data_IF_254135575698
#
_entry.id   IF_254135575698
#
_cell.length_a   1.000
_cell.length_b   1.000
_cell.length_c   1.000
_cell.angle_alpha   90.00
_cell.angle_beta   90.00
_cell.angle_gamma   90.00
#
_symmetry.space_group_name_H-M   'P 1'
#
loop_
_entity.id
_entity.type
_entity.pdbx_description
1 polymer ?
#
# COMPACT_ATOMS: atom_id res chain seq x y z
N UNK A 1 -17.31 9.58 -14.77
CA UNK A 1 -18.29 9.46 -13.82
C UNK A 1 -19.30 8.39 -13.62
N UNK A 2 -19.66 7.10 -13.03
CA UNK A 2 -20.42 6.44 -13.17
C UNK A 2 -21.79 6.36 -12.83
N UNK A 3 -22.95 6.08 -13.79
CA UNK A 3 -24.34 6.44 -13.54
C UNK A 3 -24.85 5.85 -12.62
N UNK A 4 -24.31 4.59 -12.29
CA UNK A 4 -25.00 3.56 -11.47
C UNK A 4 -24.18 3.79 -9.90
N UNK A 5 -23.22 4.61 -9.92
CA UNK A 5 -22.38 4.79 -8.36
C UNK A 5 -23.15 6.44 -8.04
N UNK A 6 -22.30 7.39 -8.85
CA UNK A 6 -22.58 9.27 -8.56
C UNK A 6 -24.48 9.01 -9.26
N UNK A 7 -24.72 8.95 -10.11
CA UNK A 7 -25.73 9.16 -10.55
C UNK A 7 -27.36 9.15 -10.07
N UNK A 8 -27.36 7.91 -9.59
CA UNK A 8 -27.99 7.03 -9.01
C UNK A 8 -28.12 7.88 -7.08
N UNK A 9 -27.18 8.32 -6.65
CA UNK A 9 -27.19 8.62 -5.12
C UNK A 9 -27.50 10.39 -5.40
N UNK A 10 -27.28 10.89 -6.67
CA UNK A 10 -27.62 12.12 -6.43
C UNK A 10 -29.17 12.54 -6.79
N UNK A 11 -30.21 10.90 -6.76
CA UNK A 11 -31.34 11.32 -7.17
C UNK A 11 -32.24 10.95 -5.88
N UNK A 12 -31.72 10.07 -5.49
CA UNK A 12 -32.66 9.33 -4.43
C UNK A 12 -31.54 9.55 -3.05
N UNK A 13 -32.20 9.31 -2.34
CA UNK A 13 -31.97 8.91 -0.40
C UNK A 13 -30.99 7.78 -0.79
N UNK A 14 -29.90 7.89 -0.15
CA UNK A 14 -28.55 6.77 -0.26
C UNK A 14 -27.50 6.80 0.73
N UNK A 15 -27.00 5.83 0.88
CA UNK A 15 -26.31 5.26 2.27
C UNK A 15 -25.08 4.66 2.22
N UNK A 16 -24.28 4.66 2.63
CA UNK A 16 -22.89 3.63 2.63
C UNK A 16 -23.17 2.03 3.23
N UNK A 17 -23.65 0.84 2.70
CA UNK A 17 -23.01 -0.30 2.92
C UNK A 17 -22.43 -0.44 4.33
N UNK A 18 -22.42 -1.61 4.79
CA UNK A 18 -21.74 -2.13 6.47
C UNK A 18 -19.94 -2.24 5.68
N UNK A 19 -19.88 -2.70 4.01
CA UNK A 19 -18.41 -3.05 3.75
C UNK A 19 -17.91 -1.67 3.04
N UNK A 20 -18.54 -0.90 2.88
CA UNK A 20 -17.77 0.33 2.16
C UNK A 20 -17.76 0.89 3.61
N UNK A 21 -18.58 1.52 3.82
CA UNK A 21 -18.05 2.26 5.61
C UNK A 21 -17.09 1.60 6.22
N UNK A 22 -16.80 -0.08 6.78
CA UNK A 22 -15.58 -0.13 7.47
C UNK A 22 -14.46 -0.22 6.48
N UNK A 23 -14.59 -0.19 5.02
CA UNK A 23 -13.17 -0.05 3.87
C UNK A 23 -13.13 1.70 4.47
N UNK A 24 -14.11 2.24 4.53
CA UNK A 24 -13.88 3.96 4.39
C UNK A 24 -13.26 4.06 5.84
N UNK A 25 -13.43 3.83 6.78
CA UNK A 25 -12.99 3.88 8.36
C UNK A 25 -11.80 3.72 8.56
N UNK A 26 -11.45 2.16 8.03
CA UNK A 26 -9.85 1.38 7.94
C UNK A 26 -9.22 2.69 7.60
N UNK A 27 -9.06 2.39 6.10
CA UNK A 27 -8.10 3.45 5.46
C UNK A 27 -8.42 5.29 6.09
N UNK A 28 -9.49 5.61 6.15
CA UNK A 28 -9.34 6.79 7.08
C UNK A 28 -8.26 6.69 8.30
N UNK A 29 -8.47 5.64 9.14
CA UNK A 29 -7.86 5.69 10.53
C UNK A 29 -6.39 5.79 10.06
N UNK A 30 -6.14 5.11 9.02
CA UNK A 30 -4.39 5.15 8.52
C UNK A 30 -3.94 6.50 8.30
N UNK A 31 -4.80 7.19 7.46
CA UNK A 31 -4.55 8.40 7.30
C UNK A 31 -4.37 9.80 8.11
N UNK A 32 -5.46 9.89 9.38
CA UNK A 32 -5.82 10.28 10.59
C UNK A 32 -4.77 9.93 11.80
N UNK A 33 -4.84 9.38 12.09
CA UNK A 33 -4.49 8.37 13.25
C UNK A 33 -3.78 6.98 13.38
N UNK A 34 -2.62 6.55 12.62
CA UNK A 34 -2.43 5.21 12.82
C UNK A 34 -1.73 4.99 13.90
N UNK A 35 -1.91 3.63 13.93
CA UNK A 35 -0.92 3.18 15.78
C UNK A 35 0.77 2.99 15.32
N UNK A 36 1.33 4.01 15.77
CA UNK A 36 2.67 4.21 15.15
C UNK A 36 3.66 2.62 16.05
N UNK A 37 4.60 2.30 15.52
CA UNK A 37 4.85 2.95 14.20
C UNK A 37 4.10 2.25 12.31
N UNK A 38 3.82 3.19 12.02
CA UNK A 38 3.36 2.72 10.76
C UNK A 38 4.37 2.40 9.42
N UNK A 39 4.34 1.38 9.08
CA UNK A 39 5.11 0.99 8.15
C UNK A 39 4.24 0.69 6.81
N UNK A 40 4.40 1.16 5.73
CA UNK A 40 4.05 1.12 4.24
C UNK A 40 4.81 0.27 3.24
N UNK A 41 4.29 -0.40 2.92
CA UNK A 41 5.35 -1.27 1.33
C UNK A 41 4.50 -0.93 0.63
N UNK A 42 5.19 -0.66 -0.39
CA UNK A 42 4.61 0.03 -2.05
C UNK A 42 5.16 -1.31 -3.13
N UNK A 43 4.70 -1.47 -3.53
CA UNK A 43 5.51 -2.34 -4.65
C UNK A 43 4.39 -1.82 -6.17
N UNK A 44 5.11 -2.77 -7.58
CA UNK A 44 4.34 -2.83 -8.28
C UNK A 44 5.27 -2.42 -9.55
N UNK A 45 4.64 -2.30 -11.19
CA UNK A 45 5.70 -2.25 -12.35
C UNK A 45 5.50 -0.75 -13.01
N UNK A 46 4.77 0.13 -12.68
CA UNK A 46 4.33 1.08 -13.27
C UNK A 46 4.51 2.13 -12.18
N UNK A 47 5.51 3.36 -11.93
CA UNK A 47 5.54 3.99 -10.98
C UNK A 47 4.62 5.45 -11.48
N UNK A 48 4.29 5.70 -12.60
CA UNK A 48 3.26 7.18 -12.77
C UNK A 48 2.24 6.65 -12.04
N UNK A 49 1.84 5.17 -11.41
CA UNK A 49 0.49 5.12 -10.63
C UNK A 49 0.59 4.74 -9.15
N UNK A 50 2.03 4.77 -8.74
CA UNK A 50 2.57 4.96 -7.41
C UNK A 50 3.22 5.73 -6.37
N UNK A 51 3.47 6.68 -7.65
CA UNK A 51 4.37 7.98 -7.25
C UNK A 51 3.69 9.03 -6.21
N UNK A 52 2.04 9.00 -6.17
CA UNK A 52 1.39 10.05 -5.62
C UNK A 52 0.92 9.15 -3.87
N UNK A 53 1.31 7.85 -4.29
CA UNK A 53 0.97 7.11 -2.67
C UNK A 53 2.45 7.19 -2.54
N UNK A 54 3.35 7.02 -2.87
CA UNK A 54 4.84 7.09 -2.05
C UNK A 54 4.96 8.35 -1.68
N UNK A 55 4.71 9.64 -2.68
CA UNK A 55 5.10 10.97 -1.68
C UNK A 55 3.92 11.12 -0.31
N UNK A 56 2.46 10.68 -0.73
CA UNK A 56 1.30 11.05 0.52
C UNK A 56 2.04 9.92 1.51
N UNK A 57 2.14 9.25 1.18
CA UNK A 57 2.46 8.36 2.78
C UNK A 57 3.99 8.69 3.26
N UNK A 58 5.16 8.76 2.23
CA UNK A 58 6.13 9.82 3.38
C UNK A 58 6.16 10.91 3.63
N UNK A 59 4.66 11.46 3.82
CA UNK A 59 4.33 12.53 5.07
C UNK A 59 3.56 12.32 6.45
N UNK A 60 3.56 10.66 5.82
CA UNK A 60 2.31 10.36 6.95
C UNK A 60 2.61 9.36 7.89
N UNK A 61 3.29 8.10 7.05
CA UNK A 61 3.90 7.27 7.72
C UNK A 61 5.33 7.24 8.56
N UNK A 62 6.17 5.92 9.57
CA UNK A 62 7.04 6.21 10.18
C UNK A 62 8.53 5.55 9.27
N UNK A 63 7.63 4.88 8.18
CA UNK A 63 8.44 3.95 7.35
C UNK A 63 7.71 3.77 6.23
N UNK A 64 8.54 4.16 4.85
CA UNK A 64 7.85 3.69 3.05
C UNK A 64 8.80 2.75 3.07
N UNK A 65 8.58 1.34 2.47
CA UNK A 65 9.15 0.64 1.94
C UNK A 65 8.67 0.28 0.39
N UNK A 66 9.58 0.76 -0.38
CA UNK A 66 9.36 0.31 -1.78
C UNK A 66 10.20 -0.96 -2.47
N UNK A 67 9.22 -1.82 -3.12
CA UNK A 67 9.87 -3.15 -3.74
C UNK A 67 9.22 -3.09 -5.25
N UNK A 68 9.54 -3.81 -6.32
CA UNK A 68 9.34 -4.28 -7.51
C UNK A 68 9.96 -3.45 -8.16
N UNK A 69 9.55 -3.44 -9.53
CA UNK A 69 10.59 -2.49 -10.51
C UNK A 69 10.12 -1.05 -10.39
N UNK A 70 9.31 -1.05 -9.66
CA UNK A 70 9.13 0.61 -8.90
C UNK A 70 10.17 1.01 -8.23
N UNK A 71 11.08 0.13 -7.61
CA UNK A 71 11.90 0.40 -7.00
C UNK A 71 12.98 0.96 -7.70
N UNK A 72 13.26 0.39 -9.23
CA UNK A 72 14.50 1.76 -9.82
C UNK A 72 14.51 2.69 -10.23
N UNK A 73 12.87 3.18 -10.67
CA UNK A 73 12.78 4.03 -11.16
C UNK A 73 12.59 5.45 -9.76
N UNK A 74 11.97 4.56 -8.51
CA UNK A 74 12.08 5.48 -7.61
C UNK A 74 13.48 6.31 -7.13
N UNK A 75 14.77 5.44 -7.08
CA UNK A 75 16.01 5.86 -7.11
C UNK A 75 16.29 6.79 -7.96
N UNK A 76 16.38 6.67 -8.62
CA UNK A 76 16.43 7.80 -9.81
C UNK A 76 15.85 9.23 -9.60
N UNK A 77 14.18 9.10 -9.03
CA UNK A 77 13.84 10.23 -8.55
C UNK A 77 14.21 11.14 -7.57
N UNK A 78 14.35 9.72 -6.71
CA UNK A 78 15.41 11.16 -5.16
C UNK A 78 16.45 11.57 -5.41
N UNK A 79 17.14 10.60 -6.43
CA UNK A 79 18.73 10.82 -7.23
C UNK A 79 18.52 12.61 -7.48
N UNK A 80 17.89 12.66 -8.93
CA UNK A 80 17.30 13.44 -9.09
C UNK A 80 16.68 14.96 -8.45
N UNK A 81 15.69 14.42 -7.93
CA UNK A 81 15.08 15.31 -6.76
C UNK A 81 16.14 16.42 -5.40
N UNK A 82 17.42 15.84 -5.17
CA UNK A 82 17.83 16.43 -4.16
C UNK A 82 17.60 16.55 -3.08
N UNK A 83 16.74 15.58 -2.19
CA UNK A 83 16.30 15.54 -0.85
C UNK A 83 14.56 16.78 -0.94
N UNK A 84 14.24 17.06 -1.87
CA UNK A 84 13.25 17.95 -1.79
C UNK A 84 11.84 17.42 -2.01
N UNK A 85 11.43 16.42 -0.58
CA UNK A 85 10.15 16.44 -0.07
C UNK A 85 10.57 16.87 1.34
N UNK A 86 10.40 18.03 1.02
CA UNK A 86 10.39 18.99 2.25
C UNK A 86 9.22 18.44 3.16
N UNK A 87 9.32 18.02 4.65
CA UNK A 87 7.74 17.87 5.39
C UNK A 87 6.95 19.39 5.25
N UNK A 88 5.73 19.19 5.40
CA UNK A 88 5.23 20.49 5.92
C UNK A 88 5.18 20.79 7.29
N UNK A 89 5.82 22.09 7.73
CA UNK A 89 6.22 22.72 8.54
C UNK A 89 6.15 21.80 9.62
N UNK A 90 6.96 21.58 10.22
CA UNK A 90 7.82 20.86 11.41
C UNK A 90 7.19 18.73 11.30
N UNK A 91 6.70 18.58 10.72
CA UNK A 91 6.75 17.64 10.22
C UNK A 91 8.05 16.39 10.21
N UNK A 92 8.43 14.88 10.67
CA UNK A 92 9.31 13.95 10.78
C UNK A 92 9.20 13.51 9.79
N UNK A 93 10.01 13.59 8.37
CA UNK A 93 10.08 12.86 7.26
C UNK A 93 10.07 11.33 7.77
N UNK A 94 9.37 10.55 7.13
CA UNK A 94 9.72 9.16 7.45
C UNK A 94 10.78 8.51 6.94
N UNK A 95 11.31 7.65 7.28
CA UNK A 95 12.14 6.56 6.56
C UNK A 95 11.95 6.42 5.23
N UNK A 96 12.47 6.08 4.11
CA UNK A 96 12.26 5.62 2.89
C UNK A 96 13.36 4.60 2.68
N UNK A 97 13.12 3.70 2.36
CA UNK A 97 13.65 2.63 1.89
C UNK A 97 13.34 1.83 0.65
N UNK A 98 14.40 1.77 -0.08
CA UNK A 98 14.14 0.88 -1.53
C UNK A 98 14.72 -0.34 -2.30
N UNK A 99 14.47 -1.05 -1.81
CA UNK A 99 15.16 -2.28 -2.12
C UNK A 99 15.89 -2.70 -3.49
N UNK A 100 16.74 -3.31 -3.73
CA UNK A 100 17.14 -3.82 -4.86
C UNK A 100 16.48 -5.10 -5.05
N UNK A 101 16.01 -5.21 -6.92
CA UNK A 101 15.92 -6.58 -7.57
C UNK A 101 17.24 -7.48 -7.70
N UNK A 102 16.79 -8.83 -7.62
CA UNK A 102 17.68 -9.97 -7.87
C UNK A 102 18.01 -9.57 -9.09
N UNK A 103 18.90 -10.34 -9.31
CA UNK A 103 19.96 -10.24 -10.74
C UNK A 103 19.03 -10.43 -12.02
N UNK A 104 17.71 -11.04 -12.01
CA UNK A 104 16.78 -11.30 -13.18
C UNK A 104 15.26 -10.52 -13.14
N UNK A 105 15.73 -9.24 -12.20
CA UNK A 105 14.67 -8.70 -11.42
C UNK A 105 13.19 -9.19 -11.45
N UNK A 106 13.07 -10.05 -10.75
CA UNK A 106 11.79 -10.88 -10.49
C UNK A 106 11.32 -10.54 -9.27
N UNK A 107 12.12 -10.45 -8.29
CA UNK A 107 11.65 -10.15 -6.86
C UNK A 107 12.84 -9.39 -6.39
N UNK A 108 12.55 -8.62 -4.92
CA UNK A 108 13.27 -8.30 -4.35
C UNK A 108 14.58 -9.14 -3.53
N UNK A 109 15.69 -8.68 -3.44
CA UNK A 109 16.98 -9.11 -2.96
C UNK A 109 16.69 -9.85 -1.30
N UNK A 110 16.67 -11.19 -1.27
CA UNK A 110 16.92 -11.34 -0.02
C UNK A 110 17.21 -10.26 1.34
N UNK A 111 18.87 -9.95 0.81
CA UNK A 111 18.93 -9.21 1.89
C UNK A 111 17.86 -7.81 2.00
N UNK A 112 17.13 -7.16 0.83
CA UNK A 112 16.42 -5.98 1.33
C UNK A 112 15.27 -6.44 2.16
N UNK A 113 14.64 -7.79 1.58
CA UNK A 113 13.48 -8.70 2.22
C UNK A 113 13.72 -8.41 4.01
N UNK A 114 15.09 -9.00 4.12
CA UNK A 114 15.50 -8.99 5.77
C UNK A 114 15.67 -7.62 6.34
N UNK A 115 16.13 -6.11 5.59
CA UNK A 115 15.85 -5.28 6.03
C UNK A 115 14.53 -4.60 6.00
N UNK A 116 13.30 -4.79 5.36
CA UNK A 116 12.27 -5.15 5.50
C UNK A 116 11.60 -5.17 6.43
N UNK A 117 11.91 -6.71 6.87
CA UNK A 117 11.35 -7.65 8.18
C UNK A 117 11.60 -6.86 9.60
N UNK A 118 13.06 -6.17 9.47
CA UNK A 118 13.48 -5.52 10.95
C UNK A 118 12.74 -4.69 11.12
N UNK A 119 12.34 -3.50 10.47
CA UNK A 119 11.03 -2.61 10.10
C UNK A 119 10.18 -2.86 10.57
N UNK A 120 9.20 -4.36 10.36
CA UNK A 120 7.72 -4.69 10.04
C UNK A 120 7.92 -5.02 11.67
N UNK A 121 9.50 -5.74 12.17
CA UNK A 121 9.09 -6.37 13.76
C UNK A 121 9.15 -5.39 14.87
N UNK A 122 8.97 -4.18 14.20
CA UNK A 122 8.65 -2.73 15.03
C UNK A 122 7.44 -2.55 15.21
N UNK A 123 6.56 -2.02 13.62
CA UNK A 123 5.62 -1.94 13.27
C UNK A 123 4.25 -1.98 13.85
N UNK A 124 3.55 -1.11 14.41
CA UNK A 124 2.69 -1.37 15.24
C UNK A 124 0.76 -1.42 14.27
N UNK A 125 1.14 -0.98 13.20
CA UNK A 125 0.52 -0.73 11.96
C UNK A 125 0.77 -1.19 10.89
N UNK A 126 1.13 -1.88 9.61
CA UNK A 126 1.73 -1.94 7.99
C UNK A 126 0.58 -2.11 7.10
N UNK A 127 0.77 -1.50 6.20
CA UNK A 127 -0.23 -0.99 4.89
C UNK A 127 0.77 -1.47 3.92
N UNK A 128 0.16 -2.73 3.26
CA UNK A 128 1.08 -3.31 1.92
C UNK A 128 0.14 -3.00 0.61
N UNK A 129 0.63 -2.72 -0.32
CA UNK A 129 -0.23 -2.13 -1.71
C UNK A 129 1.17 -2.40 -2.72
N UNK A 130 0.42 -3.68 -3.63
CA UNK A 130 1.45 -3.92 -4.76
C UNK A 130 2.23 -4.83 -4.64
N UNK A 131 2.51 -5.44 -6.09
CA UNK A 131 3.92 -6.86 -5.42
C UNK A 131 5.13 -5.91 -4.97
N UNK A 132 6.21 -6.96 -4.75
CA UNK A 132 7.58 -6.33 -4.33
C UNK A 132 8.39 -7.77 -5.25
N UNK A 133 7.58 -8.43 -6.39
CA UNK A 133 8.46 -9.14 -6.78
C UNK A 133 7.01 -9.37 -7.80
N UNK A 134 7.73 -10.62 -8.98
CA UNK A 134 6.38 -11.13 -9.71
C UNK A 134 5.73 -12.12 -8.85
N UNK A 135 4.42 -12.05 -9.73
CA UNK A 135 3.34 -12.65 -8.90
C UNK A 135 2.92 -14.08 -9.62
N UNK A 136 3.30 -14.10 -11.17
CA UNK A 136 3.13 -14.80 -11.98
C UNK A 136 4.39 -15.64 -12.56
N UNK A 137 3.91 -16.99 -12.39
CA UNK A 137 4.88 -18.27 -13.02
C UNK A 137 5.26 -19.14 -12.42
N UNK A 138 5.92 -19.85 -13.30
CA UNK A 138 5.76 -21.37 -12.96
C UNK A 138 6.99 -21.50 -10.90
N UNK A 139 6.86 -21.92 -10.42
CA UNK A 139 7.11 -22.13 -9.06
C UNK A 139 8.29 -22.70 -8.71
N UNK A 140 9.24 -22.74 -9.63
CA UNK A 140 10.55 -22.89 -9.60
C UNK A 140 11.55 -22.51 -8.41
N UNK A 141 11.79 -21.42 -8.44
CA UNK A 141 12.44 -20.29 -7.55
C UNK A 141 12.60 -19.19 -7.61
N UNK A 142 11.65 -18.00 -7.58
CA UNK A 142 11.43 -16.91 -8.00
C UNK A 142 11.07 -15.84 -7.30
N UNK A 143 10.80 -16.13 -5.86
CA UNK A 143 9.51 -15.50 -5.08
C UNK A 143 10.26 -15.38 -3.70
N UNK A 144 11.33 -15.61 -3.21
CA UNK A 144 12.26 -15.80 -1.76
C UNK A 144 11.96 -14.72 -0.76
N UNK A 145 12.31 -13.47 -1.35
CA UNK A 145 11.91 -11.76 -0.32
C UNK A 145 10.24 -11.47 -0.82
N UNK A 146 10.05 -12.02 -1.67
CA UNK A 146 8.41 -11.82 -1.58
C UNK A 146 7.71 -12.71 -0.81
N UNK A 147 8.15 -14.03 -0.18
CA UNK A 147 7.21 -14.74 0.19
C UNK A 147 7.98 -14.76 1.78
N UNK A 148 8.98 -14.55 2.13
CA UNK A 148 9.43 -13.65 3.08
C UNK A 148 8.83 -12.86 3.64
N UNK A 149 8.57 -11.72 3.14
CA UNK A 149 8.22 -10.50 3.55
C UNK A 149 6.36 -10.66 4.20
N UNK A 150 5.76 -11.59 2.77
CA UNK A 150 4.54 -11.59 3.38
C UNK A 150 4.31 -12.78 4.53
N UNK A 151 5.16 -13.73 4.83
CA UNK A 151 5.40 -14.16 5.75
C UNK A 151 5.75 -13.72 6.94
N UNK A 152 6.70 -12.82 7.51
CA UNK A 152 6.66 -12.01 8.54
C UNK A 152 6.03 -10.47 8.94
N UNK A 153 5.01 -10.38 7.56
CA UNK A 153 3.79 -9.51 8.08
C UNK A 153 2.84 -10.25 8.87
N UNK A 154 2.22 -11.12 8.48
CA UNK A 154 1.77 -12.34 8.86
C UNK A 154 1.81 -13.09 10.17
N UNK A 155 2.81 -12.69 10.39
CA UNK A 155 3.57 -13.11 11.82
C UNK A 155 3.88 -12.28 13.03
N UNK A 156 3.70 -11.01 12.22
CA UNK A 156 4.25 -9.44 12.84
C UNK A 156 3.37 -9.44 14.22
N UNK A 157 2.40 -9.54 14.15
CA UNK A 157 1.50 -9.35 15.27
C UNK A 157 1.01 -7.72 14.89
N UNK A 158 1.22 -7.39 14.08
CA UNK A 158 0.52 -6.12 14.22
C UNK A 158 -0.79 -5.64 13.00
N UNK A 159 -1.47 -4.70 13.34
CA UNK A 159 -2.79 -4.36 12.61
C UNK A 159 -1.72 -4.22 10.89
N UNK A 160 -2.72 -5.13 10.19
CA UNK A 160 -2.26 -5.54 8.68
C UNK A 160 -3.59 -5.38 8.12
N UNK A 161 -2.82 -3.91 7.12
CA UNK A 161 -4.24 -3.93 5.89
C UNK A 161 -3.50 -4.28 4.33
N UNK A 162 -4.19 -4.92 3.83
CA UNK A 162 -3.67 -5.26 2.50
C UNK A 162 -4.37 -4.87 1.33
N UNK A 163 -4.11 -4.62 0.28
CA UNK A 163 -4.68 -4.13 -1.15
C UNK A 163 -4.48 -4.08 -2.46
N UNK A 164 -4.32 -4.14 -3.47
CA UNK A 164 -3.65 -4.50 -4.71
C UNK A 164 -4.60 -5.86 -4.81
N UNK A 165 -4.66 -5.90 -6.25
CA UNK A 165 -5.55 -7.38 -6.45
C UNK A 165 -3.73 -8.28 -7.03
N UNK A 166 -2.90 -7.64 -7.50
CA UNK A 166 -1.84 -8.69 -7.88
C UNK A 166 -1.07 -9.25 -5.87
N UNK A 167 -1.24 -8.19 -5.07
CA UNK A 167 -0.89 -8.67 -3.90
C UNK A 167 -1.81 -9.42 -2.70
N UNK A 168 -3.39 -9.31 -2.98
CA UNK A 168 -4.20 -10.06 -2.92
C UNK A 168 -4.11 -11.18 -3.56
N UNK A 169 -4.06 -11.64 -4.88
CA UNK A 169 -3.77 -12.94 -5.43
C UNK A 169 -2.83 -13.45 -4.97
N UNK A 170 -1.39 -12.98 -4.62
CA UNK A 170 -0.53 -13.71 -4.44
C UNK A 170 -0.14 -14.57 -3.35
N UNK A 171 -1.12 -13.59 -1.99
CA UNK A 171 -1.32 -13.86 -0.69
C UNK A 171 -2.38 -15.18 -0.47
N UNK A 172 -3.40 -14.84 -1.44
CA UNK A 172 -4.39 -16.16 -1.63
C UNK A 172 -3.38 -17.50 -2.06
N UNK A 173 -2.50 -17.52 -3.38
CA UNK A 173 -2.15 -18.39 -4.08
C UNK A 173 -0.91 -18.81 -2.57
N UNK A 174 -0.22 -18.01 -1.71
CA UNK A 174 0.52 -19.05 -0.81
C UNK A 174 -0.15 -19.22 0.31
N UNK A 175 -1.45 -18.98 0.37
CA UNK A 175 -1.98 -19.20 1.75
C UNK A 175 -1.93 -18.48 2.83
N UNK A 176 -1.68 -17.24 2.89
CA UNK A 176 -1.67 -16.27 4.18
C UNK A 176 -2.57 -15.08 3.97
N UNK A 177 -3.29 -14.91 2.97
CA UNK A 177 -4.50 -14.27 3.30
C UNK A 177 -5.32 -13.68 4.17
N UNK A 178 -5.77 -14.71 4.89
CA UNK A 178 -6.68 -15.09 6.38
C UNK A 178 -5.74 -14.72 7.40
N UNK A 179 -4.44 -14.19 7.48
CA UNK A 179 -3.56 -13.89 8.54
C UNK A 179 -3.74 -12.40 8.57
N UNK A 180 -4.25 -11.36 7.34
CA UNK A 180 -4.09 -10.20 7.25
C UNK A 180 -5.36 -9.57 8.11
N UNK A 181 -5.25 -8.44 8.91
CA UNK A 181 -6.13 -7.79 9.27
C UNK A 181 -7.16 -6.90 8.85
N UNK A 182 -7.24 -6.75 7.85
CA UNK A 182 -8.27 -6.16 6.71
C UNK A 182 -7.45 -6.39 5.47
N UNK A 183 -8.72 -6.92 4.42
CA UNK A 183 -8.34 -6.45 3.01
C UNK A 183 -9.31 -6.05 1.90
N UNK A 184 -8.50 -5.07 1.47
CA UNK A 184 -9.15 -3.72 0.50
C UNK A 184 -9.87 -4.86 -0.68
N UNK A 185 -10.85 -4.72 -0.73
CA UNK A 185 -11.26 -4.91 -2.30
C UNK A 185 -11.71 -4.19 -3.14
N UNK A 186 -11.24 -2.66 -3.00
CA UNK A 186 -10.78 -1.20 -3.75
C UNK A 186 -10.07 -1.36 -4.38
N UNK A 187 -9.33 -2.25 -4.98
CA UNK A 187 -8.36 -2.04 -5.74
C UNK A 187 -7.45 -0.69 -5.91
N UNK A 188 -7.45 -0.35 -7.18
CA UNK A 188 -7.16 1.02 -7.79
C UNK A 188 -7.56 2.25 -6.75
N UNK A 189 -8.90 2.15 -6.19
CA UNK A 189 -9.54 2.81 -5.01
C UNK A 189 -9.04 3.50 -3.78
N UNK A 190 -8.50 2.48 -3.37
CA UNK A 190 -7.38 1.64 -2.18
C UNK A 190 -6.49 3.06 -2.28
N UNK A 191 -5.79 2.84 -3.82
CA UNK A 191 -4.30 3.44 -4.02
C UNK A 191 -4.75 4.87 -3.88
N UNK A 192 -5.66 5.12 -4.88
CA UNK A 192 -6.54 6.60 -5.10
C UNK A 192 -7.08 7.56 -3.91
N UNK A 193 -7.67 6.58 -3.03
CA UNK A 193 -8.16 7.30 -1.38
C UNK A 193 -7.02 7.36 -0.30
N UNK A 194 -5.53 6.61 -0.71
CA UNK A 194 -4.78 6.19 -0.05
C UNK A 194 -3.48 7.57 -0.40
N UNK A 195 -3.69 7.86 -1.63
CA UNK A 195 -3.21 9.10 -2.21
C UNK A 195 -3.76 10.39 -2.15
N UNK A 196 -4.42 10.80 -1.36
CA UNK A 196 -5.84 11.40 -0.38
C UNK A 196 -6.74 12.37 -1.72
N UNK A 197 -6.97 11.33 -3.38
CA UNK A 197 -7.62 12.08 -4.53
C UNK A 197 -8.87 11.63 -3.65
N UNK A 198 -9.72 12.32 -4.06
CA UNK A 198 -11.05 12.83 -3.57
C UNK A 198 -11.41 11.40 -4.90
N UNK A 199 -12.28 10.60 -3.74
CA UNK A 199 -13.19 9.38 -4.76
C UNK A 199 -15.00 10.48 -5.09
N UNK A 200 -15.46 10.16 -6.29
CA UNK A 200 -16.74 10.96 -6.46
C UNK A 200 -18.04 10.42 -5.76
N UNK A 201 -17.49 8.42 -5.52
CA UNK A 201 -18.90 7.52 -4.59
C UNK A 201 -18.73 7.62 -3.82
N UNK A 202 -17.59 8.54 -2.83
CA UNK A 202 -17.39 8.67 -1.55
C UNK A 202 -18.43 9.87 -1.27
N UNK A 203 -17.64 10.51 -1.97
CA UNK A 203 -18.00 12.22 -2.19
C UNK A 203 -19.54 12.55 -2.32
N UNK A 204 -19.69 11.92 -2.98
CA UNK A 204 -21.56 12.32 -2.88
C UNK A 204 -22.34 11.31 -2.04
N UNK A 205 -21.62 10.26 -1.18
CA UNK A 205 -22.15 9.66 0.42
C UNK A 205 -22.13 10.45 1.41
N UNK A 206 -20.83 11.75 1.52
CA UNK A 206 -21.43 13.06 2.25
C UNK A 206 -21.77 14.02 2.21
N UNK A 207 -22.76 14.16 1.20
CA UNK A 207 -23.39 15.27 1.15
C UNK A 207 -25.02 14.79 0.87
N UNK A 208 -25.15 13.70 1.79
CA UNK A 208 -26.54 12.96 2.03
C UNK A 208 -27.25 13.27 3.32
N UNK A 209 -28.63 13.17 3.52
CA UNK A 209 -29.13 13.70 4.69
C UNK A 209 -29.08 13.77 5.72
#
# INVERSE_FOLDING_TARGET
MHASIVGVAKLLPHFAGFMLKKEVETLSSLLENPKRPLAVIIGGAKIETKLPLVEKMHQIADYVLVGGLIAEETKVLLEVQHEKVSPPAGGRKSALLVADLNGNKTDITSKDAENFLQIISLAKTIVWNGSVGKTEGNEGNLEIGSAKLAKGIAESGAYTVVGGGDTIGYLKKIGLLDKFSFVSTGGGAMLEFLSGENLPGIEVLKVGY
#
